data_IF_852939049742
#
_entry.id   IF_852939049742
#
_cell.length_a   1.000
_cell.length_b   1.000
_cell.length_c   1.000
_cell.angle_alpha   90.00
_cell.angle_beta   90.00
_cell.angle_gamma   90.00
#
_symmetry.space_group_name_H-M   'P 1'
#
loop_
_entity.id
_entity.type
_entity.pdbx_description
1 polymer ?
#
# COMPACT_ATOMS: atom_id res chain seq x y z
N UNK A 1 -6.44 -15.72 5.82
CA UNK A 1 -4.71 -15.95 5.94
C UNK A 1 -4.38 -14.27 6.02
N UNK A 2 -3.61 -14.01 7.47
CA UNK A 2 -3.70 -12.79 7.55
C UNK A 2 -1.72 -12.10 7.05
N UNK A 3 -1.65 -11.08 6.88
CA UNK A 3 -1.11 -10.35 6.50
C UNK A 3 -1.09 -9.36 6.97
N UNK A 4 0.57 -8.76 7.66
CA UNK A 4 0.25 -7.45 8.28
C UNK A 4 1.71 -6.45 7.33
N UNK A 5 0.88 -5.24 7.17
CA UNK A 5 0.67 -3.85 6.55
C UNK A 5 2.41 -3.01 6.91
N UNK A 6 2.97 -2.64 6.48
CA UNK A 6 4.22 -1.78 7.07
C UNK A 6 3.68 -0.79 7.58
N UNK A 7 2.64 -0.23 7.94
CA UNK A 7 1.75 0.11 8.91
C UNK A 7 1.72 -0.44 10.14
N UNK A 8 1.81 -1.62 10.65
CA UNK A 8 1.62 -2.41 11.36
C UNK A 8 -0.21 -3.09 11.24
N UNK A 9 -0.66 -2.36 11.15
CA UNK A 9 -2.08 -2.87 10.39
C UNK A 9 -2.34 -4.33 9.99
N UNK A 10 -3.04 -5.66 10.47
CA UNK A 10 -3.35 -6.68 9.92
C UNK A 10 -4.45 -7.16 9.10
N UNK A 11 -4.61 -7.32 7.91
CA UNK A 11 -5.59 -7.67 6.66
C UNK A 11 -5.86 -9.14 6.79
N UNK A 12 -6.55 -9.43 6.43
CA UNK A 12 -7.06 -10.85 6.36
C UNK A 12 -7.19 -11.21 4.52
N UNK A 13 -6.63 -11.23 4.06
CA UNK A 13 -5.98 -11.87 2.47
C UNK A 13 -7.33 -12.34 1.66
N UNK A 14 -7.83 -12.96 2.72
CA UNK A 14 -8.90 -13.77 1.74
C UNK A 14 -10.58 -12.74 1.35
N UNK A 15 -10.48 -12.01 2.66
CA UNK A 15 -11.18 -10.80 2.45
C UNK A 15 -10.58 -9.37 1.24
N UNK A 16 -9.88 -9.77 0.91
CA UNK A 16 -8.92 -8.74 -0.47
C UNK A 16 -10.08 -9.23 -1.68
N UNK A 17 -10.37 -7.76 -2.20
CA UNK A 17 -11.49 -7.94 -3.65
C UNK A 17 -10.72 -7.29 -4.26
N UNK A 18 -10.21 -6.68 -4.53
CA UNK A 18 -8.70 -5.47 -5.62
C UNK A 18 -7.94 -4.62 -4.84
N UNK A 19 -7.01 -4.59 -5.55
CA UNK A 19 -5.69 -4.10 -5.34
C UNK A 19 -5.69 -3.35 -6.45
N UNK A 20 -5.56 -1.81 -5.66
CA UNK A 20 -5.11 -0.85 -6.91
C UNK A 20 -4.10 -0.65 -6.97
N UNK A 21 -3.65 0.30 -7.89
CA UNK A 21 -1.99 0.12 -8.47
C UNK A 21 -1.42 1.42 -7.67
N UNK A 22 -0.18 1.42 -7.37
CA UNK A 22 0.91 2.44 -7.00
C UNK A 22 0.84 3.51 -7.06
N UNK A 23 0.33 4.80 -6.68
CA UNK A 23 0.33 5.89 -7.13
C UNK A 23 0.59 7.42 -6.54
N UNK A 24 1.35 8.19 -6.75
CA UNK A 24 1.16 9.24 -6.15
C UNK A 24 0.16 9.75 -5.31
N UNK A 25 0.31 10.62 -4.21
CA UNK A 25 -0.70 10.92 -3.28
C UNK A 25 -0.88 12.42 -3.26
N UNK A 26 0.00 13.09 -4.19
CA UNK A 26 0.15 14.21 -3.43
C UNK A 26 1.55 14.48 -2.51
N UNK A 27 1.32 15.93 -2.14
CA UNK A 27 2.06 16.42 -0.62
C UNK A 27 0.95 15.64 0.86
N UNK A 28 2.39 15.57 1.66
CA UNK A 28 2.17 15.30 2.88
C UNK A 28 1.43 16.67 3.62
N UNK A 29 -0.03 16.96 4.38
CA UNK A 29 -0.24 17.95 4.77
C UNK A 29 0.61 18.13 6.06
N UNK A 30 1.10 17.09 6.48
CA UNK A 30 1.43 17.44 8.04
C UNK A 30 3.01 17.24 8.36
N UNK A 31 3.83 17.15 6.81
CA UNK A 31 5.03 16.89 6.72
C UNK A 31 5.49 18.23 5.92
N UNK A 32 6.37 18.86 5.87
CA UNK A 32 6.93 19.96 5.16
C UNK A 32 7.97 19.23 4.16
N UNK A 33 7.91 19.09 2.83
CA UNK A 33 8.99 18.49 1.62
C UNK A 33 8.35 17.35 1.89
N UNK A 34 7.62 16.75 1.86
CA UNK A 34 6.90 15.25 1.80
C UNK A 34 5.84 14.96 1.33
N UNK A 35 6.31 13.69 0.25
CA UNK A 35 5.05 13.08 -0.76
C UNK A 35 4.00 12.32 -0.19
N UNK A 36 3.14 11.36 -0.42
CA UNK A 36 2.82 10.37 0.23
C UNK A 36 2.42 9.72 -1.34
N UNK A 37 3.05 8.48 -1.17
CA UNK A 37 2.66 7.32 -2.26
C UNK A 37 2.18 5.72 -1.52
N UNK A 38 1.18 5.57 -2.26
CA UNK A 38 0.31 4.29 -1.84
C UNK A 38 -0.44 3.64 -2.81
N UNK A 39 -0.79 2.49 -2.60
CA UNK A 39 -1.95 2.21 -3.26
C UNK A 39 -3.29 1.78 -2.54
N UNK A 40 -4.79 1.43 -2.73
CA UNK A 40 -5.54 0.83 -1.94
C UNK A 40 -5.88 -0.41 -2.12
N UNK A 41 -6.15 -0.86 -1.11
CA UNK A 41 -6.80 -2.62 -0.72
C UNK A 41 -8.11 -2.35 -0.86
N UNK A 42 -9.16 -2.70 -1.60
CA UNK A 42 -10.42 -2.77 -1.58
C UNK A 42 -10.56 -4.04 -1.29
N UNK A 43 -11.67 -4.35 -0.13
CA UNK A 43 -12.12 -5.89 0.86
C UNK A 43 -13.43 -6.13 0.29
N UNK A 44 -13.74 -7.06 0.29
CA UNK A 44 -15.19 -8.23 -0.01
C UNK A 44 -16.24 -7.48 0.63
N UNK A 45 -15.96 -6.59 1.74
CA UNK A 45 -16.53 -6.14 2.93
C UNK A 45 -17.06 -4.43 2.52
N UNK A 46 -16.35 -3.92 1.30
CA UNK A 46 -16.46 -2.88 1.03
C UNK A 46 -15.84 -1.57 1.55
N UNK A 47 -15.46 -2.09 2.87
CA UNK A 47 -13.73 -1.39 3.16
C UNK A 47 -12.93 -1.13 2.15
N UNK A 48 -11.75 0.27 2.46
CA UNK A 48 -10.64 0.25 1.40
C UNK A 48 -9.63 0.93 2.04
N UNK A 49 -8.66 -0.07 2.73
CA UNK A 49 -7.91 0.38 3.33
C UNK A 49 -6.35 0.77 2.37
N UNK A 50 -5.81 2.10 3.06
CA UNK A 50 -5.10 3.00 2.05
C UNK A 50 -4.08 2.78 2.79
N UNK A 51 -2.92 2.11 1.80
CA UNK A 51 -1.25 1.28 2.38
C UNK A 51 -0.21 2.62 1.91
N UNK A 52 0.26 3.84 2.90
CA UNK A 52 0.51 4.59 2.34
C UNK A 52 2.46 4.70 3.15
N UNK A 53 2.91 5.70 1.85
CA UNK A 53 4.79 5.96 2.32
C UNK A 53 4.90 6.88 2.40
N UNK A 54 5.31 7.97 3.22
CA UNK A 54 6.14 9.42 3.33
C UNK A 54 7.37 8.86 2.21
N UNK A 55 7.66 9.98 1.81
CA UNK A 55 8.98 9.77 0.77
C UNK A 55 9.41 11.38 0.96
N UNK A 56 10.68 11.99 0.63
CA UNK A 56 11.21 13.02 0.79
C UNK A 56 11.19 12.76 -1.25
N UNK A 57 10.87 14.14 -1.83
CA UNK A 57 11.03 13.95 -3.46
C UNK A 57 12.85 13.17 -3.92
N UNK A 58 13.60 13.26 -3.81
CA UNK A 58 14.65 12.48 -3.99
C UNK A 58 15.22 11.33 -3.74
N UNK A 59 13.90 10.98 -2.87
CA UNK A 59 13.96 9.41 -2.73
C UNK A 59 12.34 8.36 -3.13
N UNK A 60 11.41 9.34 -4.55
CA UNK A 60 10.42 8.64 -4.80
C UNK A 60 10.69 7.57 -5.40
N UNK A 61 11.73 6.77 -6.10
CA UNK A 61 12.15 5.57 -7.01
C UNK A 61 12.02 4.61 -6.08
N UNK A 62 12.88 4.69 -4.15
CA UNK A 62 13.02 3.69 -3.33
C UNK A 62 11.73 3.62 -2.97
N UNK A 63 10.77 4.58 -2.10
CA UNK A 63 9.60 4.34 -1.87
C UNK A 63 8.49 4.01 -2.62
N UNK A 64 8.96 4.18 -4.12
CA UNK A 64 7.78 2.93 -4.87
C UNK A 64 8.18 1.61 -5.08
N UNK A 65 9.62 1.59 -5.06
CA UNK A 65 9.84 0.32 -5.43
C UNK A 65 9.61 -0.82 -3.93
N UNK A 66 9.91 0.14 -2.65
CA UNK A 66 8.99 -0.66 -1.68
C UNK A 66 7.55 -1.22 -1.15
N UNK A 67 7.42 0.02 -2.15
CA UNK A 67 5.75 -0.24 -2.30
C UNK A 67 5.15 -1.34 -3.37
N UNK A 68 5.99 -1.41 -4.35
CA UNK A 68 5.81 -2.32 -5.32
C UNK A 68 6.35 -3.67 -4.74
N UNK A 69 7.54 -4.24 -3.84
CA UNK A 69 7.55 -5.48 -3.42
C UNK A 69 6.32 -5.69 -2.57
N UNK A 70 5.62 -4.79 -1.52
CA UNK A 70 4.73 -5.27 -0.92
C UNK A 70 3.00 -5.43 -1.57
N UNK A 71 3.14 -4.82 -2.61
CA UNK A 71 1.62 -5.54 -3.50
C UNK A 71 2.43 -6.36 -3.94
N UNK A 72 3.35 -6.84 -4.53
CA UNK A 72 3.69 -7.98 -5.30
C UNK A 72 3.71 -8.75 -4.56
N UNK A 73 4.06 -9.01 -3.25
CA UNK A 73 3.91 -10.02 -2.31
C UNK A 73 2.63 -10.27 -1.66
N UNK A 74 1.59 -9.25 -1.51
CA UNK A 74 0.29 -10.00 -1.42
C UNK A 74 -0.47 -10.11 -2.59
N UNK A 75 -0.13 -10.29 -4.02
CA UNK A 75 -0.73 -10.51 -4.86
C UNK A 75 -0.14 -12.04 -5.22
N UNK A 76 0.95 -12.31 -4.70
CA UNK A 76 1.80 -13.83 -4.54
C UNK A 76 0.79 -14.25 -3.83
N UNK A 77 0.37 -14.06 -2.69
CA UNK A 77 -0.09 -14.58 -1.75
C UNK A 77 -1.78 -14.49 -1.85
N UNK A 78 -2.36 -13.96 -2.87
CA UNK A 78 -3.37 -14.06 -3.16
C UNK A 78 -3.88 -15.21 -4.24
N UNK A 79 -2.59 -14.93 -5.26
CA UNK A 79 -2.62 -16.01 -6.06
C UNK A 79 -2.30 -17.61 -5.86
N UNK A 80 -1.26 -17.91 -5.17
CA UNK A 80 -1.35 -18.99 -4.15
C UNK A 80 -2.52 -19.74 -3.57
N UNK A 81 -3.45 -19.36 -3.73
CA UNK A 81 -4.75 -19.86 -3.07
C UNK A 81 -5.36 -20.64 -4.24
#
# INVERSE_FOLDING_TARGET
MQFTLPDGQIIDLNKVAELSSIRDLGPDPHKISQCLIGFSIRMKNGQSIQVTKNYHFSDWAQAKKELELILKEIQDKIKSK
#
